data_IF_772826036637
#
_entry.id   IF_772826036637
#
_cell.length_a   1.000
_cell.length_b   1.000
_cell.length_c   1.000
_cell.angle_alpha   90.00
_cell.angle_beta   90.00
_cell.angle_gamma   90.00
#
_symmetry.space_group_name_H-M   'P 1'
#
loop_
_entity.id
_entity.type
_entity.pdbx_description
1 polymer ?
#
# COMPACT_ATOMS: atom_id res chain seq x y z
N UNK A 1 9.44 9.29 -0.66
CA UNK A 1 7.83 9.42 -1.30
C UNK A 1 7.02 8.58 -0.36
N UNK A 2 7.20 7.24 -0.39
CA UNK A 2 6.18 5.62 0.10
C UNK A 2 6.09 5.84 1.73
N UNK A 3 7.10 6.67 2.34
CA UNK A 3 7.61 6.83 3.91
C UNK A 3 6.08 7.95 3.98
N UNK A 4 5.65 8.88 3.50
CA UNK A 4 4.87 9.97 3.33
C UNK A 4 3.34 9.02 3.34
N UNK A 5 3.33 8.33 2.82
CA UNK A 5 1.86 7.18 2.45
C UNK A 5 1.59 6.40 3.86
N UNK A 6 2.70 5.70 4.08
CA UNK A 6 2.59 4.54 5.12
C UNK A 6 1.84 5.23 6.48
N UNK A 7 1.99 6.42 6.71
CA UNK A 7 0.99 6.55 8.21
C UNK A 7 -0.80 6.78 7.71
N UNK A 8 -0.68 7.47 6.81
CA UNK A 8 -2.32 7.17 6.42
C UNK A 8 -2.84 5.81 6.07
N UNK A 9 -1.93 4.79 5.55
CA UNK A 9 -2.29 3.25 5.12
C UNK A 9 -2.49 2.54 6.60
N UNK A 10 -1.75 3.16 7.50
CA UNK A 10 -1.96 2.48 9.01
C UNK A 10 -3.30 2.99 9.56
N UNK A 11 -3.65 4.18 9.09
CA UNK A 11 -4.84 4.73 9.69
C UNK A 11 -6.27 3.60 9.12
N UNK A 12 -6.25 3.59 7.83
CA UNK A 12 -7.10 3.04 6.79
C UNK A 12 -7.04 1.54 7.37
N UNK A 13 -5.76 0.95 7.83
CA UNK A 13 -6.65 -0.18 8.21
C UNK A 13 -6.58 -0.18 9.52
N UNK A 14 -6.47 0.39 10.36
CA UNK A 14 -7.41 0.47 11.47
C UNK A 14 -8.52 0.38 11.27
N UNK A 15 -9.12 1.55 10.94
CA UNK A 15 -10.32 2.39 10.79
C UNK A 15 -11.91 1.14 10.12
N UNK A 16 -10.66 0.59 9.09
CA UNK A 16 -11.35 -0.30 7.79
C UNK A 16 -10.99 -2.03 7.75
N UNK A 17 -11.05 -2.42 8.88
CA UNK A 17 -10.20 -3.92 9.14
C UNK A 17 -10.68 -5.36 7.60
N UNK A 18 -11.70 -4.49 7.13
CA UNK A 18 -11.90 -5.53 6.30
C UNK A 18 -11.11 -5.21 4.79
N UNK A 19 -10.48 -3.86 4.48
CA UNK A 19 -9.42 -3.53 3.90
C UNK A 19 -8.43 -4.20 3.82
N UNK A 20 -7.62 -4.91 2.76
CA UNK A 20 -6.53 -5.99 3.29
C UNK A 20 -5.08 -5.60 2.74
N UNK A 21 -4.32 -4.04 2.91
CA UNK A 21 -3.30 -3.78 2.46
C UNK A 21 -1.90 -4.65 2.36
N UNK A 22 -1.30 -5.13 0.88
CA UNK A 22 -0.27 -5.25 1.02
C UNK A 22 0.89 -4.59 0.38
N UNK A 23 1.67 -3.75 1.07
CA UNK A 23 2.34 -2.89 1.07
C UNK A 23 3.82 -3.42 0.12
N UNK A 24 4.14 -3.28 -0.63
CA UNK A 24 5.17 -4.13 -1.43
C UNK A 24 6.75 -2.94 -1.61
N UNK A 25 7.72 -3.61 -1.29
CA UNK A 25 9.31 -3.03 -0.97
C UNK A 25 10.16 -3.77 -2.31
N UNK A 26 10.30 -2.74 -3.41
CA UNK A 26 10.97 -3.18 -4.35
C UNK A 26 12.35 -3.54 -4.08
N UNK A 27 12.89 -3.22 -2.84
CA UNK A 27 14.27 -3.45 -2.75
C UNK A 27 14.43 -4.42 -1.72
N UNK A 28 15.63 -5.49 -1.90
CA UNK A 28 16.06 -6.18 -1.13
C UNK A 28 15.90 -6.09 0.25
N UNK A 29 15.14 -7.54 1.04
CA UNK A 29 14.58 -7.69 2.27
C UNK A 29 16.07 -7.31 3.38
N UNK A 30 15.63 -6.52 4.17
CA UNK A 30 16.70 -6.16 5.30
C UNK A 30 15.77 -5.71 6.61
N UNK A 31 15.72 -7.13 7.64
CA UNK A 31 15.08 -6.69 8.65
C UNK A 31 15.28 -5.75 9.78
N UNK A 32 16.90 -5.44 9.87
CA UNK A 32 16.80 -4.35 10.32
C UNK A 32 16.90 -2.84 9.99
N UNK A 33 16.44 -2.46 8.41
CA UNK A 33 15.98 -1.58 7.75
C UNK A 33 14.64 -1.20 8.06
N UNK A 34 13.53 -2.19 8.06
CA UNK A 34 12.38 -2.90 7.71
C UNK A 34 12.00 -2.04 9.75
N UNK A 35 12.48 -2.90 10.06
CA UNK A 35 11.78 -2.72 12.15
C UNK A 35 11.75 -0.83 12.01
N UNK A 36 13.56 -0.63 11.76
CA UNK A 36 13.55 0.94 11.99
C UNK A 36 12.60 2.19 11.45
N UNK A 37 12.09 1.66 10.32
CA UNK A 37 11.51 2.11 9.25
C UNK A 37 10.04 2.48 10.52
N UNK A 38 9.51 0.92 10.25
CA UNK A 38 8.39 1.06 10.80
C UNK A 38 8.30 1.58 12.34
N UNK A 39 9.11 1.79 13.40
CA UNK A 39 9.40 2.16 14.27
C UNK A 39 9.49 3.95 14.20
N UNK A 40 10.04 4.23 13.30
CA UNK A 40 10.32 5.96 12.98
C UNK A 40 8.65 5.89 12.72
N UNK A 41 8.16 5.60 12.09
CA UNK A 41 6.55 5.92 11.53
C UNK A 41 5.85 5.30 12.82
N UNK A 42 5.82 4.73 13.37
CA UNK A 42 4.74 4.34 14.89
C UNK A 42 3.83 3.44 13.61
N UNK A 43 4.57 2.53 12.78
CA UNK A 43 3.71 1.64 12.22
C UNK A 43 3.80 0.47 13.15
N UNK A 44 2.50 -0.30 13.27
CA UNK A 44 2.39 -1.72 14.50
C UNK A 44 1.75 -2.68 13.50
N UNK A 45 0.54 -2.02 12.27
CA UNK A 45 -0.33 -3.24 12.07
C UNK A 45 -0.01 -3.59 10.66
N UNK A 46 0.63 -2.92 9.99
CA UNK A 46 0.84 -3.21 8.30
C UNK A 46 2.13 -4.42 8.67
N UNK A 47 2.56 -4.80 7.72
CA UNK A 47 3.65 -5.83 7.08
C UNK A 47 4.06 -5.42 5.47
N UNK A 48 5.42 -6.07 6.06
CA UNK A 48 5.82 -5.10 4.70
C UNK A 48 6.33 -6.55 3.74
N UNK A 49 6.04 -6.56 2.66
CA UNK A 49 6.63 -7.37 1.49
C UNK A 49 7.34 -6.60 0.68
N UNK A 50 8.19 -7.74 -0.71
CA UNK A 50 8.87 -7.20 -0.75
C UNK A 50 9.35 -8.19 -2.51
N UNK A 51 9.30 -7.39 -3.49
CA UNK A 51 9.87 -7.56 -4.36
C UNK A 51 11.21 -7.17 -5.62
N UNK A 52 12.03 -7.63 -4.99
CA UNK A 52 13.52 -6.65 -5.64
C UNK A 52 13.48 -7.29 -6.80
N UNK A 53 12.78 -7.94 -7.84
CA UNK A 53 13.35 -8.83 -9.22
C UNK A 53 12.57 -7.95 -9.51
N UNK A 54 11.59 -7.46 -9.64
CA UNK A 54 10.35 -5.87 -10.40
C UNK A 54 8.95 -7.53 -10.87
N UNK A 55 8.76 -8.41 -10.21
CA UNK A 55 8.42 -9.20 -11.19
C UNK A 55 6.86 -8.74 -10.55
N UNK A 56 6.29 -8.20 -9.66
CA UNK A 56 4.80 -7.85 -9.73
C UNK A 56 4.77 -6.49 -10.49
N UNK A 57 5.94 -5.57 -10.84
CA UNK A 57 6.07 -4.44 -11.90
C UNK A 57 5.77 -5.51 -13.10
N UNK A 58 6.05 -6.27 -13.53
CA UNK A 58 6.21 -7.02 -14.72
C UNK A 58 4.47 -7.03 -14.74
N UNK A 59 4.18 -8.01 -13.97
CA UNK A 59 2.97 -8.73 -13.86
C UNK A 59 2.07 -7.40 -14.44
N UNK A 60 2.33 -5.92 -13.58
CA UNK A 60 0.62 -5.64 -13.56
C UNK A 60 1.36 -4.06 -14.52
N UNK A 61 2.70 -4.44 -15.20
CA UNK A 61 2.76 -3.30 -16.16
C UNK A 61 2.13 -2.11 -15.77
N UNK A 62 3.83 -2.02 -14.62
CA UNK A 62 3.28 -0.53 -13.80
C UNK A 62 4.77 0.46 -14.48
N UNK A 63 4.01 1.44 -14.54
CA UNK A 63 5.03 2.58 -15.03
C UNK A 63 5.81 3.32 -14.13
N UNK A 64 5.73 3.05 -12.74
CA UNK A 64 6.39 4.37 -11.71
C UNK A 64 5.77 3.55 -10.40
N UNK A 65 6.60 4.40 -9.52
CA UNK A 65 6.25 4.10 -8.15
C UNK A 65 6.56 5.95 -7.32
N UNK A 66 5.92 5.64 -6.29
CA UNK A 66 4.66 4.28 -6.16
C UNK A 66 3.31 4.65 -7.04
N UNK A 67 2.63 3.13 -6.88
CA UNK A 67 1.71 2.91 -7.99
C UNK A 67 0.49 1.76 -6.56
N UNK A 68 -0.89 1.96 -6.61
CA UNK A 68 -1.56 1.25 -6.05
C UNK A 68 -2.35 0.53 -6.33
N UNK A 69 -2.41 -0.27 -6.47
CA UNK A 69 -3.76 -1.22 -7.25
C UNK A 69 -4.74 -1.74 -6.25
N UNK A 70 -5.57 -1.34 -6.95
CA UNK A 70 -7.07 -1.45 -5.88
C UNK A 70 -7.75 -2.60 -6.97
N UNK A 71 -7.94 -3.67 -5.73
CA UNK A 71 -8.39 -4.78 -6.16
C UNK A 71 -9.94 -5.45 -5.61
N UNK A 72 -11.08 -5.68 -5.90
CA UNK A 72 -11.96 -6.00 -5.74
C UNK A 72 -12.62 -7.41 -4.80
N UNK A 73 -13.84 -7.86 -4.24
CA UNK A 73 -14.08 -9.00 -3.68
C UNK A 73 -14.20 -10.18 -4.77
N UNK A 74 -13.79 -9.82 -5.65
CA UNK A 74 -13.89 -10.98 -6.65
C UNK A 74 -12.30 -11.14 -7.30
N UNK A 75 -11.53 -10.11 -6.70
CA UNK A 75 -10.01 -10.69 -7.15
C UNK A 75 -9.88 -9.56 -8.25
N UNK A 76 -10.61 -8.58 -8.96
CA UNK A 76 -9.93 -7.99 -10.39
C UNK A 76 -9.94 -6.87 -9.82
N UNK A 77 -8.55 -5.63 -10.18
CA UNK A 77 -8.38 -4.90 -10.75
C UNK A 77 -9.36 -3.83 -10.80
N UNK A 78 -10.00 -2.77 -10.19
CA UNK A 78 -10.80 -1.71 -10.12
C UNK A 78 -10.44 -0.79 -10.48
N UNK A 79 -9.37 -0.49 -10.28
CA UNK A 79 -8.86 0.96 -9.88
C UNK A 79 -7.02 1.22 -9.58
N UNK A 80 -6.77 2.16 -10.45
CA UNK A 80 -5.26 2.42 -10.26
C UNK A 80 -4.63 3.82 -9.99
N UNK A 81 -4.19 3.71 -9.06
CA UNK A 81 -3.15 4.88 -8.80
C UNK A 81 -1.87 5.29 -9.08
N UNK A 82 -1.46 5.93 -9.70
CA UNK A 82 0.06 6.28 -10.12
C UNK A 82 0.19 7.54 -9.06
N UNK A 83 1.16 7.66 -8.42
CA UNK A 83 1.93 8.34 -7.39
C UNK A 83 1.85 8.39 -6.34
N UNK A 84 1.95 9.77 -5.27
CA UNK A 84 1.72 9.76 -3.62
C UNK A 84 -0.21 10.16 -3.73
N UNK A 85 -0.54 9.52 -3.16
CA UNK A 85 -1.80 9.11 -2.06
C UNK A 85 -1.94 9.22 -0.62
N UNK A 86 -2.83 10.33 -0.35
CA UNK A 86 -2.99 10.28 1.40
C UNK A 86 -3.91 9.49 0.89
N UNK A 87 -4.19 7.95 2.08
CA UNK A 87 -5.26 6.82 2.11
C UNK A 87 -6.13 6.88 2.88
N UNK A 88 -6.01 8.05 3.67
CA UNK A 88 -7.38 8.45 4.77
C UNK A 88 -7.97 10.14 4.11
N UNK A 89 -7.43 10.66 2.89
CA UNK A 89 -8.32 11.39 2.55
C UNK A 89 -9.59 10.83 2.21
N UNK A 90 -10.79 11.81 2.52
CA UNK A 90 -12.46 12.10 2.58
C UNK A 90 -12.82 11.32 1.26
N UNK A 91 -12.30 12.14 0.32
CA UNK A 91 -12.94 11.25 -1.36
C UNK A 91 -11.87 10.16 -1.27
N UNK A 92 -11.18 9.53 -1.07
CA UNK A 92 -10.55 8.63 -1.13
C UNK A 92 -11.22 7.48 -0.68
N UNK A 93 -10.77 7.52 0.61
CA UNK A 93 -12.03 6.99 1.64
C UNK A 93 -13.56 6.89 1.01
N UNK A 94 -14.25 7.11 0.66
CA UNK A 94 -15.53 7.43 0.10
C UNK A 94 -15.87 6.33 -1.28
N UNK A 95 -14.71 7.02 -2.17
CA UNK A 95 -14.32 5.95 -3.13
C UNK A 95 -14.24 4.48 -3.09
N UNK A 96 -13.48 4.14 -1.79
CA UNK A 96 -13.18 2.66 -1.42
C UNK A 96 -14.59 2.07 -0.88
N UNK A 97 -14.94 2.43 -0.48
CA UNK A 97 -16.32 2.06 0.15
C UNK A 97 -17.47 1.78 -0.16
N UNK A 98 -17.29 1.95 -2.26
CA UNK A 98 -18.38 1.87 -2.87
C UNK A 98 -17.76 0.34 -3.06
N UNK A 99 -16.95 -0.18 -2.73
CA UNK A 99 -16.34 -1.63 -3.46
C UNK A 99 -16.03 -2.60 -2.14
N UNK A 100 -16.53 -1.99 -1.03
CA UNK A 100 -16.42 -2.62 0.35
C UNK A 100 -17.52 -4.05 0.89
#
# INVERSE_FOLDING_TARGET
PCKKEMPSLEKLSKEYSEIIIYPINLEKPNQEKTKKFFSDLEISKLNIYFDPNFALVKLFNMRGVPTSILIDKNGKEFARVIGEVDFFDESFVNFLKKYL
#
